data_IF_911003923083
#
_entry.id   IF_911003923083
#
_cell.length_a   1.000
_cell.length_b   1.000
_cell.length_c   1.000
_cell.angle_alpha   90.00
_cell.angle_beta   90.00
_cell.angle_gamma   90.00
#
_symmetry.space_group_name_H-M   'P 1'
#
loop_
_entity.id
_entity.type
_entity.pdbx_description
1 polymer ?
#
# COMPACT_ATOMS: atom_id res chain seq x y z
N UNK A 1 -12.22 14.86 13.29
CA UNK A 1 -13.56 14.97 12.11
C UNK A 1 -13.35 13.43 11.24
N UNK A 2 -14.54 12.52 11.24
CA UNK A 2 -14.43 11.23 11.06
C UNK A 2 -14.50 11.57 8.66
N UNK A 3 -13.40 10.75 8.48
CA UNK A 3 -13.05 10.47 7.44
C UNK A 3 -14.91 9.85 6.52
N UNK A 4 -15.35 10.86 6.02
CA UNK A 4 -16.92 10.32 5.12
C UNK A 4 -16.45 9.82 4.28
N UNK A 5 -16.33 8.47 3.62
CA UNK A 5 -16.26 8.11 2.21
C UNK A 5 -17.80 8.35 1.28
N UNK A 6 -18.47 9.59 1.01
CA UNK A 6 -19.14 9.46 0.25
C UNK A 6 -19.07 8.85 -0.82
N UNK A 7 -20.31 7.99 -1.59
CA UNK A 7 -20.41 7.10 -2.38
C UNK A 7 -19.80 7.46 -3.70
N UNK A 8 -20.06 8.92 -3.89
CA UNK A 8 -19.56 9.74 -4.92
C UNK A 8 -18.08 10.29 -5.10
N UNK A 9 -17.33 10.45 -3.50
CA UNK A 9 -16.46 10.57 -2.93
C UNK A 9 -14.93 10.23 -3.91
N UNK A 10 -14.13 11.03 -4.30
CA UNK A 10 -12.96 10.78 -5.01
C UNK A 10 -11.87 10.95 -3.68
N UNK A 11 -10.55 9.48 -3.63
CA UNK A 11 -9.56 9.34 -2.96
C UNK A 11 -8.43 9.50 -4.09
N UNK A 12 -7.68 10.37 -3.08
CA UNK A 12 -6.10 10.43 -3.89
C UNK A 12 -5.04 9.13 -3.36
N UNK A 13 -4.43 8.92 -4.16
CA UNK A 13 -3.16 7.26 -3.78
C UNK A 13 -2.12 8.79 -4.18
N UNK A 14 -1.36 8.66 -3.28
CA UNK A 14 0.08 8.94 -3.52
C UNK A 14 1.08 7.65 -3.38
N UNK A 15 1.75 7.09 -4.46
CA UNK A 15 2.21 5.71 -4.23
C UNK A 15 3.57 6.19 -4.49
N UNK A 16 4.63 6.09 -3.30
CA UNK A 16 5.87 6.77 -3.28
C UNK A 16 7.09 5.25 -3.41
N UNK A 17 8.35 5.34 -3.32
CA UNK A 17 9.07 4.39 -3.94
C UNK A 17 9.40 4.61 -1.75
N UNK A 18 9.44 5.05 -0.74
CA UNK A 18 9.69 4.64 0.25
C UNK A 18 8.35 4.61 1.29
N UNK A 19 7.75 6.06 1.16
CA UNK A 19 6.11 6.49 1.88
C UNK A 19 5.33 6.43 0.70
N UNK A 20 3.60 5.67 1.07
CA UNK A 20 2.23 5.97 0.16
C UNK A 20 2.14 6.82 0.97
N UNK A 21 1.18 8.17 0.30
CA UNK A 21 -0.45 8.58 1.32
C UNK A 21 -1.46 8.24 0.35
N UNK A 22 -2.83 8.39 1.94
CA UNK A 22 -3.92 8.26 1.04
C UNK A 22 -4.70 9.50 1.40
N UNK A 23 -5.56 9.97 0.86
CA UNK A 23 -6.47 10.85 0.91
C UNK A 23 -8.19 11.31 0.31
N UNK A 24 -8.86 12.12 1.33
CA UNK A 24 -10.10 11.95 0.77
C UNK A 24 -10.25 13.20 1.15
N UNK A 25 -11.96 13.38 0.07
CA UNK A 25 -12.32 14.66 0.62
C UNK A 25 -13.43 14.73 1.40
N UNK A 26 -13.36 15.88 2.71
CA UNK A 26 -14.31 16.00 3.59
C UNK A 26 -14.23 17.55 4.03
N UNK A 27 -15.92 17.65 3.50
CA UNK A 27 -15.98 18.87 3.78
C UNK A 27 -15.54 20.14 2.55
N UNK A 28 -15.79 19.22 0.85
CA UNK A 28 -14.54 19.72 0.17
C UNK A 28 -13.18 19.95 0.53
N UNK A 29 -12.40 19.74 1.30
CA UNK A 29 -11.06 19.49 1.65
C UNK A 29 -10.60 18.40 1.73
N UNK A 30 -9.12 18.23 1.05
CA UNK A 30 -8.55 17.27 0.72
C UNK A 30 -8.25 16.94 2.32
N UNK A 31 -8.31 15.59 3.13
CA UNK A 31 -7.52 15.00 4.17
C UNK A 31 -6.22 14.00 4.17
N UNK A 32 -5.77 13.92 4.50
CA UNK A 32 -4.71 12.94 4.66
C UNK A 32 -5.45 11.87 5.71
N UNK A 33 -5.63 10.51 5.74
CA UNK A 33 -5.66 9.67 6.69
C UNK A 33 -4.37 9.56 7.36
N UNK A 34 -5.11 9.15 8.39
CA UNK A 34 -3.54 8.56 9.71
C UNK A 34 -3.81 7.05 9.72
N UNK A 35 -2.34 6.62 10.06
CA UNK A 35 -1.77 5.35 10.36
C UNK A 35 -1.24 5.05 11.22
N UNK A 36 -1.53 3.89 12.45
CA UNK A 36 -0.63 3.43 13.77
C UNK A 36 0.84 3.82 13.35
N UNK A 37 1.44 4.19 14.51
CA UNK A 37 2.89 4.26 14.42
C UNK A 37 3.72 3.74 15.68
N UNK A 38 4.86 3.25 15.57
CA UNK A 38 5.37 3.41 17.07
C UNK A 38 5.67 4.64 17.78
N UNK A 39 5.25 5.53 17.37
CA UNK A 39 5.56 7.08 17.79
C UNK A 39 3.69 7.67 18.03
N UNK A 40 2.81 7.44 17.87
CA UNK A 40 1.45 8.16 17.41
C UNK A 40 1.12 7.54 16.34
N UNK A 41 -0.21 8.65 15.73
CA UNK A 41 -0.51 8.48 14.69
C UNK A 41 0.21 9.34 13.64
N UNK A 42 0.55 8.67 12.26
CA UNK A 42 1.57 8.99 11.09
C UNK A 42 0.43 9.38 9.71
N UNK A 43 0.41 10.47 8.61
CA UNK A 43 0.14 10.17 7.41
C UNK A 43 0.77 9.78 6.49
N UNK A 44 2.17 9.53 7.01
CA UNK A 44 2.43 8.37 5.67
C UNK A 44 2.55 6.80 6.35
N UNK A 45 2.05 6.49 4.69
CA UNK A 45 1.89 4.45 4.87
C UNK A 45 3.52 4.01 4.11
N UNK A 46 4.36 3.14 4.93
CA UNK A 46 5.63 2.88 3.98
C UNK A 46 5.36 1.93 3.36
N UNK A 47 6.30 2.53 1.89
CA UNK A 47 5.66 1.29 0.73
C UNK A 47 6.76 0.16 0.99
N UNK A 48 6.29 -0.32 2.01
CA UNK A 48 7.06 -1.87 1.86
C UNK A 48 5.92 -2.95 1.83
N UNK A 49 6.31 -4.43 2.21
CA UNK A 49 5.66 -5.94 1.92
C UNK A 49 6.23 -6.59 2.77
N UNK A 50 6.22 -7.33 3.60
CA UNK A 50 6.46 -8.37 4.55
C UNK A 50 5.77 -9.76 4.24
N UNK A 51 6.59 -10.98 4.25
CA UNK A 51 5.98 -12.32 3.63
C UNK A 51 6.65 -13.10 4.97
N UNK A 52 5.67 -13.50 5.08
CA UNK A 52 5.97 -14.56 6.83
C UNK A 52 5.49 -16.47 6.42
N UNK A 53 6.12 -16.93 6.64
CA UNK A 53 4.55 -18.53 7.28
C UNK A 53 4.64 -18.32 8.56
N UNK A 54 3.70 -18.36 8.62
CA UNK A 54 2.78 -18.61 9.79
C UNK A 54 2.45 -19.90 10.06
N UNK A 55 2.37 -20.69 11.42
CA UNK A 55 1.71 -21.72 11.46
C UNK A 55 0.83 -21.89 11.90
N UNK A 56 -0.48 -22.25 11.76
CA UNK A 56 -1.87 -22.45 12.38
C UNK A 56 -2.00 -23.89 12.71
N UNK A 57 -2.09 -24.36 13.77
CA UNK A 57 -2.03 -25.51 13.75
C UNK A 57 -0.69 -26.63 13.26
N UNK A 58 -1.65 -27.40 12.52
CA UNK A 58 -0.49 -28.52 11.27
C UNK A 58 -0.37 -27.39 9.86
N UNK A 59 -1.37 -26.50 9.85
CA UNK A 59 -0.62 -25.96 8.56
C UNK A 59 0.07 -24.66 8.88
N UNK A 60 1.30 -24.77 7.43
CA UNK A 60 1.71 -23.74 7.34
C UNK A 60 1.21 -22.44 6.03
N UNK A 61 0.71 -21.16 6.76
CA UNK A 61 0.61 -20.83 5.59
C UNK A 61 1.21 -19.77 5.40
N UNK A 62 1.21 -19.17 4.10
CA UNK A 62 2.22 -17.83 3.73
C UNK A 62 0.96 -16.41 3.84
N UNK A 63 1.23 -15.80 4.83
CA UNK A 63 0.92 -14.21 5.15
C UNK A 63 1.58 -13.24 4.40
N UNK A 64 1.01 -11.96 4.37
CA UNK A 64 1.84 -10.79 4.03
C UNK A 64 1.01 -9.70 4.52
N UNK A 65 1.85 -8.69 4.47
CA UNK A 65 1.33 -7.15 5.29
C UNK A 65 2.15 -6.10 4.39
N UNK A 66 1.50 -4.95 4.98
CA UNK A 66 2.08 -3.99 4.27
C UNK A 66 2.30 -3.00 5.34
N UNK A 67 2.87 -1.80 5.06
CA UNK A 67 3.05 -0.45 5.91
C UNK A 67 3.88 -0.53 7.07
N UNK A 68 3.12 0.01 8.53
CA UNK A 68 3.32 -0.06 9.54
C UNK A 68 3.29 -1.57 10.10
N UNK A 69 2.46 -2.32 9.48
CA UNK A 69 2.25 -3.57 9.95
C UNK A 69 3.26 -4.55 9.77
N UNK A 70 3.66 -4.43 8.31
CA UNK A 70 4.59 -4.97 7.70
C UNK A 70 5.89 -4.97 8.53
N UNK A 71 6.58 -3.98 8.81
CA UNK A 71 7.57 -3.45 9.61
C UNK A 71 7.73 -3.60 11.01
N UNK A 72 6.99 -3.52 11.86
CA UNK A 72 6.51 -4.32 12.76
C UNK A 72 6.44 -5.83 12.95
N UNK A 73 5.77 -6.26 12.17
CA UNK A 73 6.05 -7.72 12.09
C UNK A 73 7.75 -8.32 11.82
N UNK A 74 8.47 -7.76 10.91
CA UNK A 74 9.62 -7.52 10.37
C UNK A 74 10.65 -7.42 11.84
N UNK A 75 10.29 -6.55 12.84
CA UNK A 75 11.42 -6.50 13.89
C UNK A 75 11.01 -7.25 14.48
N UNK A 76 10.08 -8.05 14.85
CA UNK A 76 9.31 -8.73 15.79
C UNK A 76 9.83 -10.19 15.96
N UNK A 77 9.74 -10.66 14.53
CA UNK A 77 10.08 -11.77 13.86
C UNK A 77 11.32 -12.71 14.60
N UNK A 78 10.97 -13.91 15.03
CA UNK A 78 12.51 -14.82 15.61
C UNK A 78 13.02 -14.82 14.02
N UNK A 79 11.63 -15.83 13.07
CA UNK A 79 12.57 -16.12 11.59
C UNK A 79 12.27 -15.33 10.73
N UNK A 80 13.24 -14.10 10.52
CA UNK A 80 12.87 -13.36 9.04
C UNK A 80 12.36 -14.22 7.92
N UNK A 81 10.96 -13.48 7.51
CA UNK A 81 10.18 -13.42 6.01
C UNK A 81 11.26 -12.87 5.30
N UNK A 82 10.44 -12.68 4.17
CA UNK A 82 10.71 -11.38 2.87
C UNK A 82 10.80 -10.20 3.04
N UNK A 83 11.06 -9.33 3.37
CA UNK A 83 10.72 -8.00 3.48
C UNK A 83 11.14 -7.38 2.17
N UNK A 84 10.42 -6.44 1.34
CA UNK A 84 10.48 -6.05 0.10
C UNK A 84 10.19 -4.86 0.14
N UNK A 85 10.75 -3.85 -0.69
CA UNK A 85 10.59 -2.45 -0.63
C UNK A 85 11.27 -1.98 -1.80
N UNK A 86 11.11 -0.42 -2.48
CA UNK A 86 11.15 0.67 -2.89
C UNK A 86 10.71 -0.15 -4.65
N UNK A 87 9.01 -1.06 -4.82
CA UNK A 87 8.99 -1.33 -6.17
C UNK A 87 8.54 -0.10 -6.72
N UNK A 88 8.77 1.06 -6.42
CA UNK A 88 7.85 2.05 -7.13
C UNK A 88 9.38 2.20 -8.50
N UNK A 89 10.37 1.98 -8.28
CA UNK A 89 11.66 2.46 -8.74
C UNK A 89 11.47 0.99 -10.14
N UNK A 90 11.00 0.10 -10.02
CA UNK A 90 11.04 -1.08 -11.09
C UNK A 90 9.93 -0.52 -12.21
N UNK A 91 8.57 0.44 -11.87
CA UNK A 91 7.70 0.49 -12.55
C UNK A 91 7.83 0.83 -14.11
N UNK A 92 9.37 1.80 -14.43
CA UNK A 92 9.51 1.93 -15.62
C UNK A 92 10.45 0.85 -16.55
N UNK A 93 11.13 0.01 -15.97
CA UNK A 93 11.80 -1.39 -16.16
C UNK A 93 10.57 -2.47 -16.71
N UNK A 94 10.59 -2.73 -17.62
CA UNK A 94 9.94 -3.43 -18.89
C UNK A 94 11.30 -4.93 -18.35
N UNK A 95 12.15 -5.18 -17.96
CA UNK A 95 12.79 -6.62 -17.60
C UNK A 95 12.10 -7.18 -16.16
N UNK A 96 11.97 -5.94 -15.56
CA UNK A 96 11.43 -6.57 -13.98
C UNK A 96 10.36 -6.74 -13.91
N UNK A 97 9.53 -8.63 -14.32
CA UNK A 97 8.35 -8.87 -14.62
C UNK A 97 8.17 -9.37 -12.89
N UNK A 98 8.57 -9.55 -11.96
CA UNK A 98 8.37 -9.85 -10.35
C UNK A 98 10.02 -10.43 -9.78
N UNK A 99 9.10 -11.27 -8.46
CA UNK A 99 10.30 -12.07 -7.46
C UNK A 99 9.63 -12.85 -6.81
N UNK A 100 10.66 -13.89 -6.79
CA UNK A 100 10.38 -15.21 -5.78
C UNK A 100 10.08 -14.62 -4.40
N UNK A 101 8.80 -15.17 -3.89
CA UNK A 101 8.47 -15.23 -2.29
C UNK A 101 8.12 -16.63 -1.96
N UNK A 102 9.22 -17.75 -1.24
CA UNK A 102 9.27 -18.78 -0.84
C UNK A 102 9.14 -19.27 -2.09
N UNK A 103 7.76 -20.16 -1.94
CA UNK A 103 7.48 -21.20 -3.48
C UNK A 103 6.47 -20.71 -4.61
N UNK A 104 6.23 -19.10 -4.47
CA UNK A 104 5.40 -18.35 -5.28
C UNK A 104 6.02 -17.38 -5.76
N UNK A 105 5.49 -17.18 -7.25
CA UNK A 105 6.10 -15.89 -8.22
C UNK A 105 4.67 -14.74 -7.81
N UNK A 106 5.68 -13.08 -7.54
CA UNK A 106 4.69 -12.04 -7.57
C UNK A 106 5.01 -11.41 -8.51
N UNK A 107 4.31 -11.15 -9.45
CA UNK A 107 4.10 -9.90 -10.31
C UNK A 107 4.79 -8.68 -9.65
N UNK A 108 5.29 -7.21 -10.21
CA UNK A 108 5.15 -6.14 -9.76
C UNK A 108 4.13 -5.41 -9.28
N UNK A 109 2.61 -6.22 -10.47
CA UNK A 109 1.39 -5.91 -10.12
C UNK A 109 0.73 -6.49 -8.86
N UNK A 110 1.24 -7.57 -8.97
CA UNK A 110 0.47 -7.93 -7.78
C UNK A 110 0.77 -7.55 -6.12
N UNK A 111 2.66 -7.06 -6.34
CA UNK A 111 2.61 -6.67 -4.65
C UNK A 111 2.53 -5.47 -4.78
N UNK A 112 2.07 -4.25 -5.63
CA UNK A 112 2.01 -3.19 -5.81
C UNK A 112 0.08 -2.94 -5.48
N UNK A 113 -0.20 -3.98 -5.48
CA UNK A 113 -1.79 -4.31 -5.59
C UNK A 113 -2.08 -4.74 -4.11
N UNK A 114 -1.25 -5.84 -3.08
CA UNK A 114 -1.19 -5.91 -1.94
C UNK A 114 -0.79 -4.41 -0.69
N UNK A 115 0.04 -3.64 -1.64
CA UNK A 115 0.45 -2.46 -0.70
C UNK A 115 -0.80 -1.32 -0.86
N UNK A 116 -1.44 -1.31 -1.70
CA UNK A 116 -2.50 -0.60 -2.19
C UNK A 116 -3.60 -1.10 -1.24
N UNK A 117 -4.00 -2.26 -1.06
CA UNK A 117 -4.82 -3.07 -0.35
C UNK A 117 -5.18 -2.77 1.30
N UNK A 118 -3.28 -3.13 1.55
CA UNK A 118 -3.54 -3.13 3.19
C UNK A 118 -3.20 -1.36 3.14
N UNK A 119 -3.18 -0.33 2.26
CA UNK A 119 -3.05 1.12 2.71
C UNK A 119 -4.69 1.15 2.95
N UNK A 120 -5.81 0.87 1.46
CA UNK A 120 -6.76 1.11 1.98
C UNK A 120 -7.41 0.81 2.89
N UNK A 121 -7.59 -1.23 3.59
CA UNK A 121 -7.62 -1.24 4.67
C UNK A 121 -7.55 -0.66 5.85
N UNK A 122 -6.41 -0.37 6.13
CA UNK A 122 -5.95 0.62 7.30
C UNK A 122 -6.27 2.17 7.29
N UNK A 123 -6.52 3.14 5.79
CA UNK A 123 -6.93 3.84 5.99
C UNK A 123 -8.43 3.92 6.71
N UNK A 124 -9.28 2.83 6.15
CA UNK A 124 -10.49 2.06 6.84
C UNK A 124 -10.54 2.16 8.38
N UNK A 125 -9.79 1.30 9.01
CA UNK A 125 -10.09 1.40 10.36
C UNK A 125 -9.56 2.53 11.01
N UNK A 126 -8.70 2.86 10.40
CA UNK A 126 -8.04 4.54 11.20
C UNK A 126 -9.33 5.60 10.82
N UNK A 127 -10.22 5.59 10.07
CA UNK A 127 -11.56 6.22 10.47
C UNK A 127 -12.27 5.94 11.37
N UNK A 128 -12.93 7.33 12.19
CA UNK A 128 -13.59 6.91 13.59
C UNK A 128 -15.02 6.39 13.37
N UNK A 129 -14.77 5.44 14.66
CA UNK A 129 -16.73 4.55 14.61
C UNK A 129 -17.83 5.05 14.32
N UNK A 130 -17.87 6.46 14.20
CA UNK A 130 -19.05 7.24 14.27
C UNK A 130 -20.12 6.89 12.86
N UNK A 131 -19.09 6.41 12.11
CA UNK A 131 -19.33 6.33 10.89
C UNK A 131 -20.10 5.03 10.27
N UNK A 132 -21.05 4.84 9.66
CA UNK A 132 -21.94 3.41 9.88
C UNK A 132 -20.98 2.49 8.88
N UNK A 133 -21.36 1.65 9.08
CA UNK A 133 -19.91 -0.01 9.16
C UNK A 133 -20.27 -0.13 7.22
N UNK A 134 -20.71 0.27 6.66
CA UNK A 134 -21.10 0.43 5.50
C UNK A 134 -20.48 1.42 4.24
N UNK A 135 -18.85 1.52 4.30
CA UNK A 135 -18.28 2.55 3.48
C UNK A 135 -17.86 2.20 2.26
N UNK A 136 -19.17 2.46 1.43
CA UNK A 136 -19.17 2.23 -0.60
C UNK A 136 -17.34 2.16 -0.54
N UNK A 137 -17.23 1.26 -1.24
CA UNK A 137 -15.92 1.66 -2.19
C UNK A 137 -15.44 2.74 -2.82
N UNK A 138 -15.24 3.83 -2.86
CA UNK A 138 -14.85 4.87 -3.76
C UNK A 138 -15.07 4.80 -5.46
N UNK A 139 -15.98 5.63 -5.51
CA UNK A 139 -15.98 5.22 -7.30
C UNK A 139 -15.36 5.86 -8.18
N UNK A 140 -14.10 6.87 -7.54
CA UNK A 140 -12.78 7.33 -8.17
C UNK A 140 -12.34 7.50 -7.69
N UNK A 141 -10.45 6.79 -7.96
CA UNK A 141 -9.34 7.11 -7.82
C UNK A 141 -8.44 7.58 -8.48
N UNK A 142 -7.86 8.71 -7.82
CA UNK A 142 -6.50 9.57 -8.28
C UNK A 142 -5.43 9.21 -8.13
N UNK A 143 -4.81 8.72 -8.64
CA UNK A 143 -2.94 8.38 -8.40
C UNK A 143 -2.19 9.50 -8.94
N UNK A 144 -1.05 9.76 -8.21
CA UNK A 144 -0.29 10.54 -8.82
C UNK A 144 1.01 9.85 -9.32
N UNK A 145 1.07 10.55 -10.60
CA UNK A 145 2.38 10.04 -11.26
C UNK A 145 3.36 11.15 -11.66
N UNK A 146 4.88 10.35 -11.16
CA UNK A 146 6.06 11.30 -11.39
C UNK A 146 5.78 11.64 -12.72
N UNK A 147 6.61 13.01 -13.25
CA UNK A 147 6.83 13.38 -14.54
C UNK A 147 7.89 12.52 -15.45
N UNK A 148 8.64 11.49 -14.81
CA UNK A 148 9.83 10.74 -15.13
C UNK A 148 10.05 9.72 -13.74
N UNK A 149 9.85 8.14 -14.57
CA UNK A 149 10.84 7.46 -13.49
C UNK A 149 12.03 7.31 -13.76
N UNK A 150 13.08 7.18 -13.04
CA UNK A 150 14.20 6.87 -12.52
C UNK A 150 14.70 5.73 -13.77
N UNK A 151 14.15 4.79 -13.66
CA UNK A 151 14.69 3.55 -14.56
C UNK A 151 13.70 3.51 -16.41
N UNK A 152 13.55 4.62 -16.30
CA UNK A 152 12.64 5.00 -17.63
C UNK A 152 13.73 5.00 -18.69
N UNK A 153 13.81 4.43 -19.92
CA UNK A 153 15.03 4.51 -20.98
C UNK A 153 14.72 5.81 -21.81
N UNK A 154 13.23 5.79 -22.24
CA UNK A 154 12.66 6.63 -22.62
C UNK A 154 10.91 7.23 -22.78
N UNK A 155 10.30 8.01 -23.25
CA UNK A 155 9.12 8.35 -22.98
C UNK A 155 7.85 7.17 -23.40
N UNK A 156 8.07 6.35 -23.33
CA UNK A 156 7.26 5.15 -23.91
C UNK A 156 7.26 4.57 -22.75
N UNK A 157 8.65 4.28 -21.83
CA UNK A 157 8.23 3.67 -20.25
C UNK A 157 7.82 4.13 -19.95
N UNK A 158 7.68 5.36 -19.70
CA UNK A 158 6.93 5.79 -18.80
C UNK A 158 4.86 6.05 -18.96
N UNK A 159 5.06 5.79 -20.31
CA UNK A 159 3.55 5.24 -20.36
C UNK A 159 3.09 4.03 -19.91
N UNK A 160 4.14 2.94 -20.20
CA UNK A 160 3.91 1.38 -19.34
C UNK A 160 3.80 1.52 -17.90
N UNK A 161 4.19 2.16 -17.34
CA UNK A 161 4.38 2.51 -15.68
C UNK A 161 2.67 2.94 -15.31
N UNK A 162 1.54 3.32 -16.01
CA UNK A 162 0.40 3.45 -15.49
C UNK A 162 -0.50 2.34 -16.29
#
# INVERSE_FOLDING_TARGET
MPIEFRPDGSIGLDFGTTNSAFATVIESQPTLAEFPSASGATTTFPSVLYFERRKEGTLTRLTSAAGPTALQRYLDAEDKGRLIQSLKAYLGDRRFDGTGVFSQHYSLEDMIALIARHLLLDARRSAPATSPTSHPIPSRVVVGKPVHFSSAQDRKDDEFAL
#
